data_IF_208724830645
#
_entry.id   IF_208724830645
#
_cell.length_a   1.000
_cell.length_b   1.000
_cell.length_c   1.000
_cell.angle_alpha   90.00
_cell.angle_beta   90.00
_cell.angle_gamma   90.00
#
_symmetry.space_group_name_H-M   'P 1'
#
loop_
_entity.id
_entity.type
_entity.pdbx_description
1 polymer ?
#
# COMPACT_ATOMS: atom_id res chain seq x y z
N UNK A 1 18.49 7.24 -1.76
CA UNK A 1 19.08 8.28 -1.48
C UNK A 1 18.57 8.99 -2.09
N UNK A 2 17.72 10.18 -1.66
CA UNK A 2 16.78 11.58 -2.32
C UNK A 2 15.16 10.79 -2.97
N UNK A 3 14.45 10.32 -2.79
CA UNK A 3 12.99 10.97 -2.85
C UNK A 3 12.47 12.55 -2.25
N UNK A 4 13.19 13.37 -2.54
CA UNK A 4 12.53 14.77 -2.08
C UNK A 4 13.22 15.71 -3.24
N UNK A 5 13.26 14.95 -4.33
CA UNK A 5 13.31 16.18 -5.59
C UNK A 5 12.17 16.20 -6.64
N UNK A 6 11.11 16.42 -6.82
CA UNK A 6 10.37 17.39 -7.71
C UNK A 6 9.16 17.47 -7.61
N UNK A 7 9.08 18.49 -6.60
CA UNK A 7 8.18 19.28 -6.01
C UNK A 7 8.72 20.80 -5.75
N UNK A 8 8.65 21.53 -7.16
CA UNK A 8 8.95 22.86 -6.86
C UNK A 8 8.02 23.94 -8.06
N UNK A 9 6.67 23.78 -7.52
CA UNK A 9 6.32 25.16 -8.32
C UNK A 9 6.01 25.95 -7.54
N UNK A 10 6.88 27.39 -8.03
CA UNK A 10 6.97 28.48 -7.30
C UNK A 10 6.09 28.96 -7.77
N UNK A 11 5.17 29.88 -7.22
CA UNK A 11 4.47 30.84 -8.00
C UNK A 11 4.53 31.96 -7.25
N UNK A 12 5.77 33.07 -7.89
CA UNK A 12 5.36 34.43 -6.70
C UNK A 12 4.67 35.19 -7.48
N UNK A 13 3.68 36.00 -6.68
CA UNK A 13 2.60 37.14 -7.06
C UNK A 13 2.87 38.11 -6.15
N UNK A 14 2.28 39.27 -6.91
CA UNK A 14 3.16 40.86 -6.26
C UNK A 14 2.61 41.08 -5.56
N UNK A 15 3.21 42.51 -4.95
CA UNK A 15 2.91 43.08 -3.91
C UNK A 15 1.31 44.29 -3.72
N UNK A 16 0.41 43.99 -3.52
CA UNK A 16 -0.60 45.14 -3.33
C UNK A 16 -0.33 45.76 -1.96
N UNK A 17 0.20 46.52 -2.19
CA UNK A 17 -0.27 47.43 -0.58
C UNK A 17 -1.79 47.87 -0.36
N UNK A 18 -2.37 47.49 0.44
CA UNK A 18 -3.39 48.51 0.89
C UNK A 18 -3.33 48.78 2.61
N UNK A 19 -3.51 50.11 2.36
CA UNK A 19 -3.28 50.99 4.14
C UNK A 19 -4.74 50.94 4.82
N UNK A 20 -4.99 50.58 5.92
CA UNK A 20 -5.87 50.53 6.44
C UNK A 20 -5.12 50.82 8.40
N UNK A 21 -5.72 52.17 8.57
CA UNK A 21 -5.66 52.99 9.86
C UNK A 21 -6.25 52.46 10.61
N UNK A 22 -6.32 51.85 11.69
CA UNK A 22 -7.30 51.74 13.13
C UNK A 22 -6.57 51.49 14.17
N UNK A 23 -6.78 52.63 15.02
CA UNK A 23 -5.70 52.16 16.47
C UNK A 23 -6.86 51.36 17.42
N UNK A 24 -6.54 51.62 18.57
CA UNK A 24 -6.89 51.42 19.93
C UNK A 24 -6.54 49.56 20.18
N UNK A 25 -5.47 49.68 21.30
CA UNK A 25 -5.48 49.21 22.96
C UNK A 25 -4.29 48.88 23.40
N UNK A 26 -4.35 49.68 24.56
CA UNK A 26 -3.28 49.00 25.75
C UNK A 26 -3.58 47.84 25.94
N UNK A 27 -2.24 47.27 26.42
CA UNK A 27 -2.14 46.64 28.02
C UNK A 27 -0.30 46.06 27.70
N UNK A 28 -0.63 46.20 29.37
CA UNK A 28 0.46 45.87 29.72
C UNK A 28 1.07 44.35 30.14
N UNK A 29 2.89 44.01 29.69
CA UNK A 29 3.20 42.88 30.25
C UNK A 29 2.59 41.57 30.41
N UNK A 30 3.08 40.96 29.98
CA UNK A 30 3.33 39.36 30.58
C UNK A 30 4.06 38.59 29.42
N UNK A 31 5.62 38.25 29.97
CA UNK A 31 6.33 37.22 29.35
C UNK A 31 5.78 35.94 29.92
N UNK A 32 5.60 34.40 28.68
CA UNK A 32 5.18 33.49 29.24
C UNK A 32 6.45 32.80 29.78
N UNK A 33 6.05 32.08 30.54
CA UNK A 33 6.98 31.12 31.70
C UNK A 33 7.85 30.18 30.84
N UNK A 34 9.23 29.82 30.92
CA UNK A 34 9.71 28.63 30.63
C UNK A 34 8.98 27.18 30.95
N UNK A 35 8.81 26.38 30.25
CA UNK A 35 8.36 24.88 30.02
C UNK A 35 9.99 24.56 30.59
N UNK A 36 9.87 23.35 32.07
CA UNK A 36 11.19 22.65 32.17
C UNK A 36 10.45 21.32 31.36
N UNK A 37 11.73 21.11 30.94
CA UNK A 37 11.96 19.82 30.08
C UNK A 37 12.38 18.54 31.28
N UNK A 38 11.30 17.38 31.00
CA UNK A 38 11.78 15.98 31.57
C UNK A 38 13.19 15.13 31.18
N UNK A 39 14.13 15.90 32.15
CA UNK A 39 15.72 14.89 32.21
C UNK A 39 15.28 13.73 32.39
N UNK A 40 15.57 12.63 30.92
CA UNK A 40 15.40 11.05 31.32
C UNK A 40 16.95 10.52 31.66
N UNK A 41 17.21 10.02 32.75
CA UNK A 41 19.05 9.71 32.98
C UNK A 41 18.81 8.50 32.47
N UNK A 42 19.79 8.25 31.58
CA UNK A 42 20.92 7.05 31.60
C UNK A 42 21.74 6.90 32.59
N UNK A 43 22.03 5.65 32.89
CA UNK A 43 23.23 5.23 33.13
C UNK A 43 23.69 4.32 32.36
N UNK A 44 25.21 4.25 31.76
CA UNK A 44 25.55 2.98 31.32
C UNK A 44 26.46 2.07 31.90
N UNK A 45 27.16 1.18 31.71
CA UNK A 45 27.94 0.49 31.87
C UNK A 45 28.10 -0.80 33.00
N UNK A 46 28.49 -1.91 32.79
CA UNK A 46 29.58 -2.74 33.50
C UNK A 46 29.82 -3.23 32.55
N UNK A 47 31.08 -3.69 32.70
CA UNK A 47 32.03 -4.86 31.58
C UNK A 47 32.17 -6.24 32.05
N UNK A 48 32.85 -6.62 31.29
CA UNK A 48 34.08 -7.47 31.04
C UNK A 48 33.71 -8.91 32.03
N UNK A 49 33.58 -10.34 31.10
CA UNK A 49 34.50 -11.07 31.49
C UNK A 49 34.56 -12.37 30.34
N UNK A 50 35.88 -12.63 29.56
CA UNK A 50 35.83 -13.54 28.96
C UNK A 50 37.02 -14.44 29.61
N UNK A 51 37.28 -16.11 29.80
CA UNK A 51 38.32 -16.17 28.96
C UNK A 51 37.78 -17.65 28.71
N UNK A 52 38.77 -17.94 28.03
CA UNK A 52 39.95 -19.09 27.68
C UNK A 52 39.05 -20.37 26.44
N UNK A 53 39.46 -20.07 25.74
CA UNK A 53 39.84 -21.66 24.46
C UNK A 53 40.54 -22.30 25.43
N UNK A 54 40.47 -23.82 25.00
CA UNK A 54 41.29 -24.40 24.58
C UNK A 54 41.41 -25.47 23.61
N UNK A 55 42.38 -25.33 22.00
CA UNK A 55 42.50 -26.11 21.32
C UNK A 55 42.87 -27.63 21.26
N UNK A 56 42.32 -28.56 20.76
CA UNK A 56 43.51 -29.91 20.01
C UNK A 56 42.59 -30.60 19.45
N UNK A 57 42.74 -30.44 17.94
CA UNK A 57 42.40 -32.27 17.29
C UNK A 57 43.49 -33.17 17.52
N UNK A 58 43.26 -34.18 17.86
CA UNK A 58 44.27 -35.32 16.66
C UNK A 58 43.14 -36.42 16.20
N UNK A 59 43.55 -36.61 14.66
CA UNK A 59 42.70 -37.51 14.13
C UNK A 59 42.45 -39.04 14.30
N UNK A 60 41.59 -40.42 13.71
CA UNK A 60 40.95 -41.21 13.45
C UNK A 60 42.34 -42.29 13.65
N UNK A 61 41.74 -43.59 14.21
CA UNK A 61 41.68 -44.98 13.29
C UNK A 61 40.47 -45.38 13.36
N UNK A 62 40.42 -46.76 12.54
CA UNK A 62 38.81 -47.61 12.24
C UNK A 62 38.49 -48.54 12.98
N UNK A 63 37.56 -49.30 13.14
CA UNK A 63 36.81 -50.36 12.82
C UNK A 63 38.10 -51.44 13.13
N UNK A 64 37.40 -52.80 13.55
CA UNK A 64 36.63 -53.88 13.36
C UNK A 64 35.76 -54.41 14.02
N UNK A 65 34.47 -54.95 13.08
CA UNK A 65 33.76 -56.37 13.23
C UNK A 65 33.58 -56.89 14.24
N UNK A 66 32.30 -57.68 14.35
CA UNK A 66 31.60 -58.47 13.40
C UNK A 66 30.16 -59.53 14.38
N UNK A 67 29.64 -60.51 13.93
CA UNK A 67 29.40 -60.84 12.25
C UNK A 67 27.52 -60.90 13.02
N UNK A 68 26.81 -62.12 11.19
CA UNK A 68 27.40 -62.05 9.84
C UNK A 68 25.75 -63.20 9.23
N UNK A 69 25.78 -62.79 8.49
CA UNK A 69 24.76 -64.31 7.22
C UNK A 69 24.61 -63.59 5.84
N UNK A 70 25.96 -64.08 5.29
CA UNK A 70 25.53 -65.28 3.71
C UNK A 70 24.43 -64.29 2.86
N UNK A 71 25.19 -64.42 1.59
CA UNK A 71 24.32 -64.22 0.36
C UNK A 71 24.38 -64.77 -0.36
N UNK A 72 23.44 -65.58 -1.53
CA UNK A 72 23.77 -66.29 -2.82
C UNK A 72 24.14 -65.52 -4.00
N UNK A 73 24.68 -66.17 -4.70
CA UNK A 73 25.55 -65.84 -5.72
C UNK A 73 24.81 -65.09 -7.13
N UNK A 74 25.50 -64.25 -7.94
CA UNK A 74 25.58 -63.47 -9.16
C UNK A 74 25.83 -64.18 -10.67
N UNK A 75 25.08 -63.94 -11.22
CA UNK A 75 25.31 -64.38 -13.05
C UNK A 75 25.78 -63.32 -14.09
N UNK A 76 26.29 -63.13 -14.95
CA UNK A 76 27.40 -62.84 -15.48
C UNK A 76 26.75 -61.43 -16.49
N UNK A 77 27.73 -60.33 -17.11
CA UNK A 77 27.22 -59.21 -17.26
C UNK A 77 26.46 -58.87 -18.63
N UNK A 78 25.10 -58.36 -18.77
CA UNK A 78 24.83 -57.67 -20.85
C UNK A 78 25.52 -56.67 -20.53
N UNK A 79 25.65 -56.26 -21.32
CA UNK A 79 26.13 -54.44 -21.66
C UNK A 79 24.65 -53.58 -21.02
N UNK A 80 25.61 -52.54 -20.59
CA UNK A 80 24.80 -50.95 -20.86
C UNK A 80 23.68 -50.67 -21.08
N UNK A 81 22.67 -50.69 -20.89
CA UNK A 81 21.67 -49.51 -21.31
C UNK A 81 21.71 -48.30 -20.29
N UNK A 82 21.52 -47.31 -21.08
CA UNK A 82 21.63 -45.92 -20.75
C UNK A 82 20.64 -45.58 -20.03
N UNK A 83 20.79 -44.28 -19.20
CA UNK A 83 19.46 -43.79 -18.19
C UNK A 83 18.51 -43.86 -19.33
N UNK A 84 17.47 -44.13 -18.84
CA UNK A 84 15.96 -43.90 -19.17
C UNK A 84 15.54 -42.37 -18.74
N UNK A 85 15.68 -41.24 -20.16
CA UNK A 85 15.23 -40.02 -19.95
C UNK A 85 13.84 -39.96 -19.58
N UNK A 86 13.32 -39.49 -18.28
CA UNK A 86 12.12 -39.25 -17.96
C UNK A 86 11.07 -39.21 -19.72
N UNK A 87 9.96 -40.05 -19.36
CA UNK A 87 8.79 -39.54 -20.38
C UNK A 87 8.79 -37.77 -20.51
N UNK A 88 8.26 -37.00 -21.75
CA UNK A 88 7.75 -36.13 -21.47
C UNK A 88 6.48 -36.21 -20.72
N UNK A 89 6.54 -35.50 -19.43
CA UNK A 89 5.52 -35.17 -19.09
C UNK A 89 4.61 -34.18 -19.34
N UNK A 90 3.45 -34.36 -19.86
CA UNK A 90 2.32 -33.26 -20.14
C UNK A 90 2.31 -32.33 -19.53
N UNK A 91 2.44 -31.54 -20.26
CA UNK A 91 2.51 -29.81 -19.40
C UNK A 91 1.37 -29.66 -18.87
N UNK A 92 1.57 -29.06 -17.34
CA UNK A 92 0.80 -28.71 -16.72
C UNK A 92 0.34 -27.79 -16.92
N UNK A 93 -0.99 -27.40 -16.86
CA UNK A 93 -1.98 -26.61 -17.86
C UNK A 93 -1.73 -25.02 -17.50
N UNK A 94 -1.23 -24.52 -18.17
CA UNK A 94 -0.84 -22.85 -18.08
C UNK A 94 -1.51 -22.79 -17.63
N UNK A 95 -1.08 -21.91 -16.16
CA UNK A 95 -2.18 -20.91 -15.59
C UNK A 95 -2.91 -20.14 -16.85
N UNK A 96 -4.09 -19.53 -16.63
CA UNK A 96 -4.64 -19.11 -17.95
C UNK A 96 -4.24 -17.63 -17.87
N UNK A 97 -3.10 -17.88 -19.36
CA UNK A 97 -2.38 -16.48 -19.25
C UNK A 97 -3.57 -14.82 -19.04
N UNK A 98 -3.78 -14.44 -18.08
CA UNK A 98 -4.62 -13.16 -17.78
C UNK A 98 -4.65 -12.47 -19.11
N UNK A 99 -5.16 -11.76 -20.20
CA UNK A 99 -4.98 -10.66 -20.90
C UNK A 99 -4.54 -9.66 -19.84
N UNK A 100 -3.66 -9.01 -20.39
CA UNK A 100 -3.47 -7.80 -19.61
C UNK A 100 -4.44 -6.41 -19.60
N UNK A 101 -4.89 -5.79 -18.89
CA UNK A 101 -5.98 -4.77 -18.56
C UNK A 101 -5.18 -3.93 -19.93
N UNK A 102 -6.16 -3.01 -20.20
CA UNK A 102 -5.61 -1.62 -21.46
C UNK A 102 -4.75 -1.07 -20.03
N UNK A 103 -3.75 -0.20 -20.22
CA UNK A 103 -3.12 0.83 -19.63
C UNK A 103 -3.90 2.12 -20.04
N UNK A 104 -4.46 2.87 -19.24
CA UNK A 104 -4.60 4.19 -19.57
C UNK A 104 -5.45 4.34 -20.38
N UNK A 105 -7.15 3.42 -20.19
CA UNK A 105 -8.01 3.50 -20.68
C UNK A 105 -9.15 4.78 -20.49
N UNK A 106 -9.57 5.49 -21.52
CA UNK A 106 -10.32 6.18 -21.57
C UNK A 106 -11.94 5.90 -21.06
N UNK A 107 -12.15 6.35 -19.56
CA UNK A 107 -13.68 5.97 -19.37
C UNK A 107 -14.34 7.21 -18.73
N UNK A 108 -15.21 7.11 -18.45
CA UNK A 108 -16.26 8.66 -17.89
C UNK A 108 -16.67 7.88 -16.64
N UNK A 109 -16.18 8.49 -15.26
CA UNK A 109 -16.39 8.03 -14.34
C UNK A 109 -18.30 8.32 -14.38
N UNK A 110 -19.00 7.60 -13.33
CA UNK A 110 -20.77 7.92 -13.29
C UNK A 110 -20.59 8.55 -11.87
N UNK A 111 -21.07 9.57 -11.29
CA UNK A 111 -21.25 9.99 -10.22
C UNK A 111 -22.81 9.30 -9.74
N UNK A 112 -22.07 8.38 -8.30
CA UNK A 112 -23.10 7.42 -7.83
C UNK A 112 -23.00 8.33 -6.15
N UNK A 113 -24.19 7.91 -5.53
CA UNK A 113 -24.74 8.51 -4.27
C UNK A 113 -23.67 7.47 -3.67
N UNK A 114 -22.74 7.91 -2.54
CA UNK A 114 -21.92 7.34 -2.05
C UNK A 114 -22.06 8.17 -0.13
N UNK A 115 -21.68 7.31 0.80
CA UNK A 115 -21.30 7.42 2.16
C UNK A 115 -20.30 7.70 2.50
N UNK A 116 -19.55 8.92 2.24
CA UNK A 116 -17.53 9.39 2.26
C UNK A 116 -17.44 9.34 3.74
N UNK A 117 -16.37 8.98 4.30
CA UNK A 117 -15.64 8.65 5.49
C UNK A 117 -14.54 10.09 5.03
N UNK A 118 -14.52 10.96 6.02
CA UNK A 118 -12.91 11.66 5.66
C UNK A 118 -11.73 11.42 6.38
N UNK A 119 -10.72 10.93 5.94
CA UNK A 119 -9.10 10.28 6.87
C UNK A 119 -8.07 10.94 6.58
N UNK A 120 -7.35 10.71 7.31
CA UNK A 120 -5.56 10.85 6.58
C UNK A 120 -5.25 9.80 7.55
N UNK A 121 -4.01 9.79 6.73
CA UNK A 121 -2.96 8.21 6.64
C UNK A 121 -1.48 8.80 6.52
N UNK A 122 -0.55 8.19 7.36
CA UNK A 122 1.10 8.53 6.82
C UNK A 122 0.97 7.11 5.76
N UNK A 123 2.28 7.05 5.33
CA UNK A 123 2.78 5.68 3.90
C UNK A 123 2.60 4.68 4.72
N UNK A 124 3.49 4.95 5.86
CA UNK A 124 3.74 3.38 6.87
C UNK A 124 2.62 2.82 7.08
N UNK A 125 1.69 3.50 7.52
CA UNK A 125 -0.06 2.86 8.00
C UNK A 125 -0.82 2.87 6.90
N UNK A 126 -0.87 2.95 5.32
CA UNK A 126 -1.66 3.70 4.63
C UNK A 126 -2.83 2.74 4.58
N UNK A 127 -2.45 1.52 3.92
CA UNK A 127 -3.43 0.39 3.80
C UNK A 127 -4.07 0.06 4.79
N UNK A 128 -3.19 -0.38 6.43
CA UNK A 128 -4.16 -0.61 7.37
C UNK A 128 -5.03 0.59 7.72
N UNK A 129 -4.85 1.57 7.75
CA UNK A 129 -5.99 2.75 7.78
C UNK A 129 -7.30 3.05 6.88
N UNK A 130 -6.63 3.08 5.75
CA UNK A 130 -7.59 2.86 5.02
C UNK A 130 -8.99 1.68 5.22
N UNK A 131 -8.32 0.63 5.59
CA UNK A 131 -8.89 -1.04 5.49
C UNK A 131 -9.47 -0.46 6.86
N UNK A 132 -9.49 -0.09 7.71
CA UNK A 132 -9.65 0.49 9.41
C UNK A 132 -11.64 1.43 8.53
N UNK A 133 -11.18 2.39 7.97
CA UNK A 133 -12.12 3.33 7.10
C UNK A 133 -13.09 2.84 6.67
N UNK A 134 -12.73 1.54 5.99
CA UNK A 134 -13.75 0.91 5.27
C UNK A 134 -14.37 0.05 6.04
N UNK A 135 -13.80 -0.46 7.08
CA UNK A 135 -14.68 -1.30 7.89
C UNK A 135 -15.65 -0.72 8.90
N UNK A 136 -15.04 0.86 9.30
CA UNK A 136 -15.97 1.54 9.82
C UNK A 136 -17.43 2.06 9.27
N UNK A 137 -17.17 2.36 7.78
CA UNK A 137 -18.28 2.97 7.31
C UNK A 137 -19.21 1.46 6.94
N UNK A 138 -18.77 -0.11 6.59
CA UNK A 138 -19.36 -1.22 6.61
C UNK A 138 -19.99 -1.61 7.74
N UNK A 139 -19.03 -1.11 8.91
CA UNK A 139 -20.32 -1.11 10.40
C UNK A 139 -21.14 -0.58 10.37
N UNK A 140 -21.23 0.87 10.20
CA UNK A 140 -22.51 1.84 9.79
C UNK A 140 -23.73 1.58 9.19
N UNK A 141 -23.12 0.77 7.85
CA UNK A 141 -23.91 0.43 6.78
C UNK A 141 -24.44 -0.97 7.32
N UNK A 142 -24.39 -2.21 7.97
CA UNK A 142 -24.23 -3.30 8.66
C UNK A 142 -25.42 -2.76 9.59
N UNK A 143 -25.21 -1.91 10.69
CA UNK A 143 -26.24 -1.29 11.43
C UNK A 143 -27.55 -1.11 11.38
N UNK A 144 -27.87 -0.59 10.03
CA UNK A 144 -28.54 0.08 9.32
C UNK A 144 -29.26 -1.07 8.21
N UNK A 145 -28.81 -2.27 8.03
CA UNK A 145 -29.14 -3.13 7.04
C UNK A 145 -29.03 -2.57 5.70
N UNK A 146 -28.10 -1.64 5.60
CA UNK A 146 -28.10 -0.78 4.34
C UNK A 146 -26.68 -1.74 3.32
N UNK A 147 -27.08 -2.39 2.54
CA UNK A 147 -26.15 -2.74 1.63
C UNK A 147 -25.14 -2.06 0.41
N UNK A 148 -24.18 -2.01 0.54
CA UNK A 148 -23.51 -1.77 -0.65
C UNK A 148 -23.90 -1.74 -1.65
N UNK A 149 -24.07 -0.78 -2.48
CA UNK A 149 -24.29 -0.54 -3.98
C UNK A 149 -23.10 -0.53 -5.23
N UNK A 150 -21.57 -1.00 -4.61
CA UNK A 150 -20.93 -1.33 -5.90
C UNK A 150 -19.38 -1.49 -4.87
N UNK A 151 -18.51 -1.20 -6.00
CA UNK A 151 -16.80 -1.79 -4.97
C UNK A 151 -16.68 -0.89 -4.18
N UNK A 152 -15.74 -0.12 -3.15
CA UNK A 152 -15.47 0.68 -2.38
C UNK A 152 -14.43 1.61 -3.09
N UNK A 153 -13.97 2.79 -2.88
CA UNK A 153 -13.53 3.72 -3.36
C UNK A 153 -12.75 4.70 -2.04
N UNK A 154 -11.34 4.71 -2.74
CA UNK A 154 -10.54 6.04 -2.37
C UNK A 154 -10.22 7.40 -2.57
N UNK A 155 -10.93 8.25 -2.47
CA UNK A 155 -10.82 9.54 -3.41
C UNK A 155 -9.36 10.62 -2.30
N UNK A 156 -8.09 10.38 -3.12
CA UNK A 156 -7.55 10.98 -2.57
C UNK A 156 -7.57 12.66 -2.85
N UNK A 157 -7.42 13.38 -1.68
CA UNK A 157 -8.15 15.17 -1.92
C UNK A 157 -6.85 15.65 -1.35
N UNK A 158 -5.62 15.27 -0.87
CA UNK A 158 -3.96 16.18 -0.76
C UNK A 158 -3.21 14.64 -0.45
N UNK A 159 -1.87 15.00 -0.92
CA UNK A 159 -0.85 14.19 -0.66
C UNK A 159 0.64 14.78 -0.52
N UNK A 160 1.19 14.45 0.11
CA UNK A 160 2.50 15.31 1.00
C UNK A 160 3.91 14.02 1.20
N UNK A 161 5.11 14.65 1.46
CA UNK A 161 5.64 13.39 1.21
C UNK A 161 5.84 12.51 3.11
N UNK A 162 4.91 13.20 3.94
CA UNK A 162 4.75 12.45 4.90
C UNK A 162 3.64 12.10 5.12
N UNK A 163 2.28 12.13 4.20
CA UNK A 163 1.41 11.27 4.26
C UNK A 163 0.11 12.29 3.33
N UNK A 164 -1.01 11.76 3.55
CA UNK A 164 -2.29 11.75 2.65
C UNK A 164 -3.45 12.04 3.02
N UNK A 165 -4.29 12.94 2.40
CA UNK A 165 -5.97 12.81 3.15
C UNK A 165 -6.29 12.16 2.00
N UNK A 166 -7.78 11.64 2.20
CA UNK A 166 -8.57 10.98 2.17
C UNK A 166 -9.91 10.85 2.13
N UNK A 167 -10.82 10.68 1.24
CA UNK A 167 -11.86 10.23 1.38
C UNK A 167 -12.24 8.60 1.13
N UNK A 168 -12.97 8.03 2.16
CA UNK A 168 -13.27 6.67 1.84
C UNK A 168 -14.94 6.53 1.47
N UNK A 169 -14.71 5.80 0.30
CA UNK A 169 -16.61 6.34 -0.36
C UNK A 169 -17.11 4.55 -0.32
N UNK A 170 -18.06 4.44 -0.09
CA UNK A 170 -18.95 3.20 -0.31
C UNK A 170 -19.57 3.56 -0.98
N UNK A 171 -20.43 2.95 -2.40
CA UNK A 171 -21.39 3.20 -2.67
C UNK A 171 -23.05 2.65 -2.24
N UNK A 172 -23.86 3.76 -2.23
CA UNK A 172 -25.59 3.17 -1.90
C UNK A 172 -26.83 3.82 -2.64
N UNK A 173 -27.57 3.04 -2.55
CA UNK A 173 -28.69 3.33 -2.98
C UNK A 173 -29.80 3.67 -1.74
N UNK A 174 -29.23 3.81 -0.67
CA UNK A 174 -30.08 3.86 0.59
C UNK A 174 -29.29 4.81 1.16
N UNK A 175 -29.87 6.18 1.48
CA UNK A 175 -28.84 6.75 2.34
C UNK A 175 -29.19 6.50 4.05
N UNK A 176 -27.86 6.01 4.58
CA UNK A 176 -27.76 6.19 5.91
C UNK A 176 -27.98 7.12 7.02
N UNK A 177 -28.41 7.08 7.75
CA UNK A 177 -28.97 7.59 9.02
C UNK A 177 -27.97 7.67 9.95
N UNK A 178 -27.84 8.64 11.35
CA UNK A 178 -26.69 8.78 12.24
C UNK A 178 -25.41 8.66 11.72
N UNK A 179 -25.05 9.78 10.49
CA UNK A 179 -23.87 9.63 10.70
C UNK A 179 -22.70 10.47 11.24
N UNK A 180 -21.94 10.05 11.50
CA UNK A 180 -20.69 10.73 12.41
C UNK A 180 -20.25 11.59 11.98
N UNK A 181 -19.21 12.72 12.47
CA UNK A 181 -18.89 13.74 12.23
C UNK A 181 -18.09 13.81 11.27
N UNK A 182 -17.09 13.14 11.02
CA UNK A 182 -16.53 12.83 9.99
C UNK A 182 -16.84 11.91 8.64
N UNK A 183 -18.14 11.64 8.89
CA UNK A 183 -18.55 11.27 7.55
C UNK A 183 -19.49 12.16 6.90
N UNK A 184 -20.26 12.01 5.94
CA UNK A 184 -21.29 12.64 5.33
C UNK A 184 -21.84 12.02 3.75
N UNK A 185 -23.23 12.01 3.56
CA UNK A 185 -23.30 11.58 2.26
C UNK A 185 -23.15 12.16 1.09
N UNK A 186 -22.48 12.37 -0.45
CA UNK A 186 -21.93 12.58 -1.03
C UNK A 186 -21.88 12.26 -2.75
N UNK A 187 -21.69 12.66 -3.46
CA UNK A 187 -21.32 11.54 -4.90
C UNK A 187 -20.23 11.43 -5.09
N UNK A 188 -19.69 10.54 -5.67
CA UNK A 188 -18.69 10.15 -6.40
C UNK A 188 -17.95 10.99 -7.06
N UNK A 189 -16.96 10.92 -7.55
CA UNK A 189 -16.16 11.65 -8.96
C UNK A 189 -16.90 11.68 -9.95
N UNK A 190 -16.87 12.34 -11.07
CA UNK A 190 -17.60 12.02 -11.96
C UNK A 190 -17.23 12.84 -13.42
N UNK A 191 -16.91 12.66 -14.56
CA UNK A 191 -16.51 12.90 -15.42
C UNK A 191 -15.67 12.42 -16.54
N UNK A 192 -14.93 13.03 -17.23
CA UNK A 192 -14.06 11.55 -18.05
C UNK A 192 -12.52 11.70 -16.98
N UNK A 193 -11.88 10.13 -17.09
CA UNK A 193 -10.88 9.80 -16.50
C UNK A 193 -9.94 8.78 -17.52
N UNK A 194 -8.61 8.62 -16.66
CA UNK A 194 -7.94 7.35 -17.34
C UNK A 194 -8.16 6.25 -16.40
N UNK A 195 -8.51 5.31 -17.15
CA UNK A 195 -8.52 4.08 -15.63
C UNK A 195 -7.30 3.17 -16.34
N UNK A 196 -6.80 2.80 -14.88
CA UNK A 196 -5.78 1.87 -14.91
C UNK A 196 -5.92 0.65 -13.74
N UNK A 197 -5.30 -0.58 -14.15
CA UNK A 197 -5.61 -1.74 -13.48
C UNK A 197 -4.30 -1.83 -12.13
N UNK A 198 -4.19 -2.16 -11.00
CA UNK A 198 -3.38 -2.46 -10.40
C UNK A 198 -3.72 -3.86 -10.26
N UNK A 199 -2.70 -4.80 -10.57
CA UNK A 199 -3.11 -5.92 -9.79
C UNK A 199 -1.79 -6.64 -9.06
N UNK A 200 -1.87 -7.10 -7.52
CA UNK A 200 -0.81 -7.50 -6.59
C UNK A 200 -0.47 -6.94 -5.58
N UNK A 201 0.54 -6.71 -5.03
CA UNK A 201 0.74 -5.79 -3.36
C UNK A 201 0.32 -4.78 -3.96
N UNK A 202 -0.56 -4.10 -2.57
CA UNK A 202 -0.50 -2.94 -2.38
C UNK A 202 1.06 -1.73 -2.13
N UNK A 203 2.05 -2.89 -1.68
CA UNK A 203 3.56 -2.14 -1.92
C UNK A 203 3.78 -1.55 -3.22
N UNK A 204 3.54 -2.27 -3.85
CA UNK A 204 4.07 -1.83 -5.68
C UNK A 204 2.82 -1.17 -6.13
N UNK A 205 2.16 -0.40 -5.75
CA UNK A 205 1.35 0.54 -6.19
C UNK A 205 2.38 2.05 -6.63
N UNK A 206 3.29 2.26 -6.00
CA UNK A 206 4.10 3.16 -6.30
C UNK A 206 4.53 2.70 -7.53
N UNK A 207 5.26 1.70 -8.13
CA UNK A 207 5.22 1.12 -9.51
C UNK A 207 3.94 1.17 -10.84
N UNK A 208 2.87 1.45 -9.78
CA UNK A 208 1.25 1.88 -10.80
C UNK A 208 1.30 3.39 -11.40
N UNK A 209 1.79 4.33 -9.94
CA UNK A 209 1.48 5.56 -10.05
C UNK A 209 2.67 6.39 -11.17
N UNK A 210 4.23 5.73 -10.64
CA UNK A 210 4.98 6.08 -11.52
C UNK A 210 4.81 5.71 -13.53
N UNK A 211 4.57 4.78 -13.90
CA UNK A 211 3.66 4.17 -14.91
C UNK A 211 2.81 4.85 -15.79
N UNK A 212 1.81 5.96 -14.23
CA UNK A 212 0.73 6.37 -14.63
C UNK A 212 1.07 7.80 -14.95
N UNK A 213 2.28 8.29 -14.30
CA UNK A 213 2.78 9.61 -14.67
C UNK A 213 3.36 9.80 -16.08
N UNK A 214 4.05 9.03 -16.26
CA UNK A 214 4.82 8.79 -17.61
C UNK A 214 3.65 8.36 -18.96
N UNK A 215 2.72 7.75 -18.57
CA UNK A 215 1.96 7.36 -19.47
C UNK A 215 1.17 9.01 -19.65
N UNK A 216 0.74 9.60 -18.68
CA UNK A 216 0.07 11.16 -18.94
C UNK A 216 1.37 12.09 -19.86
N UNK A 217 2.57 11.62 -19.07
CA UNK A 217 3.60 12.62 -20.32
C UNK A 217 3.44 12.68 -21.64
N UNK A 218 3.50 11.54 -21.93
CA UNK A 218 3.66 10.71 -23.47
C UNK A 218 2.64 10.97 -24.43
N UNK A 219 1.90 10.88 -23.44
CA UNK A 219 0.09 11.55 -23.96
C UNK A 219 0.01 13.18 -24.05
N UNK A 220 0.64 13.95 -23.59
CA UNK A 220 0.63 14.93 -23.08
C UNK A 220 -1.06 15.41 -22.62
N UNK A 221 -1.35 14.67 -21.71
CA UNK A 221 -2.60 15.06 -21.10
C UNK A 221 -2.74 15.35 -19.57
N UNK A 222 -3.29 16.04 -19.46
CA UNK A 222 -3.42 17.01 -17.96
C UNK A 222 -4.27 16.35 -17.20
N UNK A 223 -4.11 15.71 -16.22
CA UNK A 223 -3.94 15.41 -15.13
C UNK A 223 -4.80 16.38 -13.66
N UNK A 224 -6.29 15.97 -13.62
CA UNK A 224 -6.47 16.77 -11.95
C UNK A 224 -5.28 16.22 -10.51
N UNK A 225 -5.25 16.76 -10.14
CA UNK A 225 -4.30 16.92 -8.87
C UNK A 225 -5.53 16.13 -7.71
N UNK A 226 -6.27 14.80 -8.34
CA UNK A 226 -7.16 14.20 -7.63
C UNK A 226 -6.41 12.54 -8.00
N UNK A 227 -6.70 11.41 -7.45
CA UNK A 227 -6.81 10.34 -7.67
C UNK A 227 -7.56 9.70 -6.83
N UNK A 228 -8.32 8.64 -7.56
CA UNK A 228 -9.52 8.11 -7.19
C UNK A 228 -9.34 6.59 -7.22
N UNK A 229 -9.17 5.54 -6.38
CA UNK A 229 -8.65 3.69 -6.28
C UNK A 229 -9.92 3.23 -5.72
N UNK A 230 -10.79 2.55 -6.75
CA UNK A 230 -11.70 0.97 -6.75
C UNK A 230 -11.17 0.23 -6.33
N UNK A 231 -11.75 -0.49 -4.98
CA UNK A 231 -11.13 -1.65 -5.08
C UNK A 231 -11.94 -2.91 -5.49
N UNK A 232 -11.90 -3.44 -6.72
CA UNK A 232 -12.61 -4.55 -7.13
C UNK A 232 -12.53 -5.69 -6.40
N UNK A 233 -11.76 -5.63 -5.53
CA UNK A 233 -11.29 -6.97 -4.47
C UNK A 233 -11.40 -6.48 -3.23
N UNK A 234 -12.62 -7.12 -2.50
CA UNK A 234 -12.85 -6.60 -1.27
C UNK A 234 -11.59 -6.52 -0.24
N UNK A 235 -10.84 -5.35 -0.04
CA UNK A 235 -9.86 -5.22 1.02
C UNK A 235 -9.63 -5.53 2.43
N UNK A 236 -11.20 -5.62 2.96
CA UNK A 236 -11.26 -6.10 3.86
C UNK A 236 -11.06 -7.47 4.05
N UNK A 237 -11.44 -8.54 3.00
CA UNK A 237 -11.34 -10.27 3.29
C UNK A 237 -9.93 -10.52 2.16
N UNK A 238 -9.53 -9.89 1.18
CA UNK A 238 -8.60 -10.26 0.09
C UNK A 238 -7.49 -9.60 0.80
N UNK A 239 -5.95 -10.69 0.79
CA UNK A 239 -4.58 -10.17 1.57
C UNK A 239 -4.24 -8.96 0.10
N UNK A 240 -3.78 -8.44 1.19
CA UNK A 240 -2.55 -7.17 0.15
C UNK A 240 -2.07 -7.37 -0.38
N UNK A 241 -1.62 -8.49 -1.54
CA UNK A 241 -0.82 -9.16 -2.34
C UNK A 241 -1.42 -9.50 -3.20
N UNK A 242 -2.70 -9.69 -3.17
CA UNK A 242 -3.75 -10.07 -4.27
C UNK A 242 -5.04 -8.92 -4.62
N UNK A 243 -4.95 -7.77 -4.29
CA UNK A 243 -5.04 -6.68 -4.52
C UNK A 243 -5.73 -6.50 -5.95
N UNK A 244 -6.97 -6.03 -6.58
CA UNK A 244 -6.95 -5.56 -7.78
C UNK A 244 -7.73 -4.47 -7.76
N UNK A 245 -7.22 -2.90 -8.07
CA UNK A 245 -7.72 -1.99 -7.54
C UNK A 245 -7.61 -1.07 -9.32
N UNK A 246 -8.88 -0.64 -9.50
CA UNK A 246 -8.48 0.24 -10.33
C UNK A 246 -8.27 1.61 -10.07
N UNK A 247 -7.14 2.49 -10.53
CA UNK A 247 -6.65 4.01 -10.70
C UNK A 247 -7.39 4.50 -11.35
N UNK A 248 -8.55 5.26 -10.96
CA UNK A 248 -9.11 6.66 -12.33
C UNK A 248 -8.04 7.68 -11.87
N UNK A 249 -7.82 8.40 -12.81
CA UNK A 249 -7.01 9.86 -13.14
C UNK A 249 -8.00 10.57 -14.11
N UNK A 250 -8.87 11.47 -13.23
CA UNK A 250 -9.54 12.31 -13.62
C UNK A 250 -8.66 13.25 -14.09
N UNK A 251 -9.26 13.94 -15.88
CA UNK A 251 -8.77 14.60 -16.80
C UNK A 251 -9.24 15.90 -16.48
N UNK A 252 -8.20 17.05 -16.73
CA UNK A 252 -8.77 18.09 -16.51
C UNK A 252 -9.78 18.73 -17.52
#
# INVERSE_FOLDING_TARGET
MDVARCFRLAVAAPLATAGILIGVTGALAQSPPAVPAPTASEPTKSAAEEPAKPAAAPAKPADPANPAAATPPTPPPAAAEAPVTPAPGTPAPAAPVQTADPFGEEITLAGKSVVVLKGSANWDSAFETLVESFKTLTALLDKQAIKPAGNVMIVYTSTDDTGFTFQAEIPVEQEPKDLAKNMSLGKSPDGKALKFVHRGSYDNMDNTYEAITNHLDDKKLEAKDTFVEEYITDPLKTAEDKLVINVYVPLK
#
